data_IF_260750125342
#
_entry.id   IF_260750125342
#
_cell.length_a   1.000
_cell.length_b   1.000
_cell.length_c   1.000
_cell.angle_alpha   90.00
_cell.angle_beta   90.00
_cell.angle_gamma   90.00
#
_symmetry.space_group_name_H-M   'P 1'
#
loop_
_entity.id
_entity.type
_entity.pdbx_description
1 polymer ?
#
# COMPACT_ATOMS: atom_id res chain seq x y z
N UNK A 1 48.73 4.00 38.58
CA UNK A 1 49.78 3.12 37.79
C UNK A 1 50.40 4.25 36.72
N UNK A 2 51.36 3.68 36.39
CA UNK A 2 52.06 4.27 35.17
C UNK A 2 51.55 3.41 33.96
N UNK A 3 51.14 4.23 33.08
CA UNK A 3 50.90 3.61 32.06
C UNK A 3 51.82 3.46 31.03
N UNK A 4 52.36 1.78 30.67
CA UNK A 4 52.91 1.27 30.32
C UNK A 4 52.97 0.70 28.40
N UNK A 5 53.26 1.45 28.01
CA UNK A 5 53.22 1.11 25.88
C UNK A 5 54.33 0.81 25.66
N UNK A 6 53.88 -0.89 25.25
CA UNK A 6 54.63 -1.71 24.46
C UNK A 6 54.46 -1.72 22.94
N UNK A 7 55.69 -2.27 22.28
CA UNK A 7 55.06 -2.52 21.31
C UNK A 7 54.66 -3.90 20.85
N UNK A 8 53.96 -4.12 19.75
CA UNK A 8 53.31 -5.72 19.86
C UNK A 8 53.34 -5.91 18.26
N UNK A 9 53.77 -7.11 17.80
CA UNK A 9 53.55 -7.71 16.40
C UNK A 9 52.38 -7.27 16.25
N UNK A 10 52.08 -7.30 15.15
CA UNK A 10 50.50 -6.64 14.17
C UNK A 10 49.95 -8.20 14.08
N UNK A 11 51.03 -9.27 13.70
CA UNK A 11 50.41 -10.87 14.04
C UNK A 11 49.48 -11.34 15.06
N UNK A 12 50.42 -10.79 16.37
CA UNK A 12 49.57 -11.34 17.27
C UNK A 12 48.30 -10.16 18.10
N UNK A 13 47.70 -8.94 16.99
CA UNK A 13 46.79 -8.09 16.93
C UNK A 13 45.43 -8.79 16.30
N UNK A 14 44.37 -9.34 17.28
CA UNK A 14 42.68 -9.00 16.59
C UNK A 14 41.95 -8.28 16.54
N UNK A 15 41.16 -8.17 15.87
CA UNK A 15 39.89 -7.03 15.87
C UNK A 15 38.63 -8.00 16.91
N UNK A 16 38.62 -6.95 17.55
CA UNK A 16 37.84 -7.43 18.59
C UNK A 16 35.93 -7.95 17.95
N UNK A 17 35.53 -9.22 17.67
CA UNK A 17 34.39 -9.35 17.27
C UNK A 17 33.53 -8.22 17.44
N UNK A 18 33.35 -7.87 18.94
CA UNK A 18 32.12 -7.56 19.32
C UNK A 18 32.33 -5.28 19.29
N UNK A 19 32.94 -5.21 17.81
CA UNK A 19 32.80 -3.69 17.73
C UNK A 19 31.88 -3.45 17.34
N UNK A 20 30.98 -2.29 17.84
CA UNK A 20 29.46 -1.95 17.47
C UNK A 20 30.08 -1.56 16.18
N UNK A 21 30.91 -0.96 15.62
CA UNK A 21 31.37 -0.61 14.26
C UNK A 21 31.81 -1.33 13.50
N UNK A 22 31.00 -1.86 12.32
CA UNK A 22 31.25 -3.23 11.55
C UNK A 22 32.31 -3.00 10.49
N UNK A 23 32.13 -1.61 9.95
CA UNK A 23 33.24 -1.02 8.96
C UNK A 23 33.87 -0.29 9.28
N UNK A 24 35.20 -0.52 9.33
CA UNK A 24 36.58 0.99 9.69
C UNK A 24 36.57 1.60 8.55
N UNK A 25 35.60 2.00 7.42
CA UNK A 25 35.64 2.90 6.12
C UNK A 25 37.29 3.02 5.70
N UNK A 26 37.69 3.70 4.57
CA UNK A 26 38.32 3.83 3.70
C UNK A 26 39.54 4.64 4.93
N UNK A 27 40.90 3.59 4.71
CA UNK A 27 42.16 4.14 5.74
C UNK A 27 42.92 3.70 5.19
N UNK A 28 42.66 4.34 3.77
CA UNK A 28 43.62 4.71 2.79
C UNK A 28 44.59 6.04 3.15
N UNK A 29 44.06 6.97 3.28
CA UNK A 29 44.83 7.92 3.89
C UNK A 29 45.56 8.18 5.19
N UNK A 30 44.97 7.27 6.11
CA UNK A 30 45.62 7.09 7.23
C UNK A 30 46.81 6.12 7.43
N UNK A 31 46.58 4.93 6.68
CA UNK A 31 48.28 4.26 5.87
C UNK A 31 48.94 4.70 5.70
N UNK A 32 49.07 5.81 4.48
CA UNK A 32 49.77 6.46 3.95
C UNK A 32 50.47 7.92 4.83
N UNK A 33 49.81 8.28 5.86
CA UNK A 33 50.50 9.01 7.28
C UNK A 33 51.40 8.28 8.02
N UNK A 34 50.71 7.08 8.75
CA UNK A 34 51.12 6.22 8.91
C UNK A 34 52.87 5.33 8.46
N UNK A 35 52.87 5.25 7.30
CA UNK A 35 53.70 4.51 6.85
C UNK A 35 55.06 5.70 6.68
N UNK A 36 54.44 7.18 6.83
CA UNK A 36 55.41 8.31 6.48
C UNK A 36 55.65 8.92 8.36
N UNK A 37 54.29 8.64 9.48
CA UNK A 37 54.95 9.47 10.65
C UNK A 37 54.81 8.17 11.94
N UNK A 38 54.85 7.18 11.62
CA UNK A 38 54.34 5.86 12.37
C UNK A 38 53.51 6.03 12.87
N UNK A 39 52.58 5.49 14.38
CA UNK A 39 51.26 5.49 14.63
C UNK A 39 51.91 6.50 16.34
N UNK A 40 51.39 7.62 15.80
CA UNK A 40 51.26 8.33 17.09
C UNK A 40 50.73 8.62 18.51
N UNK A 41 49.38 7.67 18.49
CA UNK A 41 48.34 7.11 19.50
C UNK A 41 48.75 5.79 19.58
N UNK A 42 48.76 5.01 20.64
CA UNK A 42 48.79 3.98 20.97
C UNK A 42 47.27 3.32 20.89
N UNK A 43 47.34 1.51 20.63
CA UNK A 43 46.12 1.38 20.64
C UNK A 43 46.01 0.66 22.09
N UNK A 44 44.90 0.25 22.46
CA UNK A 44 44.35 -0.19 23.66
C UNK A 44 43.93 -1.35 23.00
N UNK A 45 44.56 -2.14 23.75
CA UNK A 45 44.46 -4.02 23.49
C UNK A 45 44.03 -4.70 25.07
N UNK A 46 43.56 -5.51 24.93
CA UNK A 46 43.44 -6.79 26.42
C UNK A 46 44.17 -8.41 25.55
N UNK A 47 44.61 -8.87 26.55
CA UNK A 47 44.69 -10.41 26.43
C UNK A 47 43.70 -11.08 25.94
N UNK A 48 43.80 -12.42 25.06
CA UNK A 48 43.09 -13.23 24.33
C UNK A 48 43.76 -14.52 24.14
N UNK A 49 44.40 -14.65 25.20
CA UNK A 49 44.58 -16.37 25.30
C UNK A 49 46.45 -16.09 24.44
N UNK A 50 46.50 -17.32 23.75
CA UNK A 50 47.56 -17.92 23.11
C UNK A 50 47.46 -18.61 21.86
N UNK A 51 48.16 -18.37 20.73
CA UNK A 51 48.14 -19.19 19.50
C UNK A 51 50.44 -19.75 18.76
N UNK A 52 49.90 -20.47 18.98
CA UNK A 52 51.31 -21.26 18.75
C UNK A 52 52.48 -21.05 19.36
N UNK A 53 52.29 -20.96 20.82
CA UNK A 53 52.58 -20.53 22.06
C UNK A 53 53.16 -18.91 21.93
N UNK A 54 51.95 -18.31 21.40
CA UNK A 54 52.34 -16.60 21.26
C UNK A 54 51.02 -15.88 22.04
N UNK A 55 51.16 -15.11 22.68
CA UNK A 55 50.07 -14.03 23.70
C UNK A 55 49.31 -13.46 22.21
N UNK A 56 48.24 -12.94 22.47
CA UNK A 56 47.14 -12.92 21.55
C UNK A 56 46.66 -11.96 22.25
N UNK A 57 46.71 -10.57 21.23
CA UNK A 57 45.32 -9.60 21.97
C UNK A 57 44.61 -9.30 21.06
N UNK A 58 43.48 -9.04 21.85
CA UNK A 58 42.05 -8.30 21.11
C UNK A 58 42.11 -6.70 21.12
N UNK A 59 42.49 -6.01 20.02
CA UNK A 59 42.13 -4.56 19.77
C UNK A 59 40.49 -4.07 20.40
N UNK A 60 40.91 -3.34 21.54
CA UNK A 60 39.46 -2.42 22.21
C UNK A 60 39.49 -0.91 21.36
N UNK A 61 40.48 -0.17 21.89
CA UNK A 61 40.42 1.20 20.81
C UNK A 61 41.45 1.46 19.90
N UNK A 62 41.17 1.63 18.61
CA UNK A 62 42.06 1.85 17.29
C UNK A 62 42.34 0.88 16.36
N UNK A 63 40.81 0.35 16.37
CA UNK A 63 39.95 -0.55 15.09
C UNK A 63 40.57 0.16 13.39
N UNK A 64 40.68 1.25 13.17
CA UNK A 64 41.07 1.96 12.49
C UNK A 64 42.49 1.98 12.10
N UNK A 65 43.42 2.27 13.23
CA UNK A 65 44.46 2.08 13.03
C UNK A 65 45.27 0.77 13.35
N UNK A 66 44.67 0.17 13.67
CA UNK A 66 44.88 -1.75 13.00
C UNK A 66 45.26 -1.71 11.77
N UNK A 67 44.08 -1.47 11.04
CA UNK A 67 43.41 -1.69 9.70
C UNK A 67 44.59 -1.06 8.97
N UNK A 68 44.51 0.75 9.18
CA UNK A 68 45.81 1.00 8.83
C UNK A 68 47.16 0.58 8.69
N UNK A 69 47.66 0.18 9.75
CA UNK A 69 49.30 -0.43 10.43
C UNK A 69 49.16 -1.71 9.40
N UNK A 70 48.24 -2.24 9.27
CA UNK A 70 48.46 -3.61 8.27
C UNK A 70 48.87 -3.50 6.29
N UNK A 71 48.03 -2.09 6.00
CA UNK A 71 47.81 -1.88 4.84
C UNK A 71 49.50 -1.01 4.46
N UNK A 72 49.94 -0.29 6.16
CA UNK A 72 50.97 0.65 5.89
C UNK A 72 52.20 -0.19 6.23
N UNK A 73 52.01 -1.87 6.07
CA UNK A 73 53.13 -2.92 6.65
C UNK A 73 54.09 -2.54 7.80
N UNK A 74 53.89 -2.12 8.70
CA UNK A 74 54.03 -2.12 9.75
C UNK A 74 53.99 -3.62 10.47
N UNK A 75 55.04 -3.99 10.75
CA UNK A 75 55.62 -5.49 11.63
C UNK A 75 54.92 -5.12 13.25
N UNK A 76 55.48 -4.05 14.13
CA UNK A 76 55.56 -3.72 15.07
C UNK A 76 54.04 -2.41 15.32
N UNK A 77 53.31 -2.54 16.31
CA UNK A 77 52.60 -1.19 16.77
C UNK A 77 52.48 -0.74 18.13
N UNK A 78 52.58 0.37 18.76
CA UNK A 78 52.38 1.06 20.08
C UNK A 78 51.21 0.79 20.40
N UNK A 79 51.14 -0.14 21.87
CA UNK A 79 49.87 -0.72 22.24
C UNK A 79 50.41 -0.39 24.33
N UNK A 80 48.79 0.19 23.85
CA UNK A 80 48.93 -0.26 25.79
C UNK A 80 48.00 -1.70 26.07
N UNK A 81 48.19 -2.30 27.26
CA UNK A 81 47.92 -3.56 27.29
C UNK A 81 47.13 -3.24 28.58
N UNK A 82 45.46 -3.59 28.52
CA UNK A 82 45.02 -3.49 30.04
C UNK A 82 44.04 -4.98 29.89
N UNK A 83 44.11 -5.63 31.51
CA UNK A 83 43.17 -6.65 31.46
C UNK A 83 41.50 -6.13 31.52
N UNK A 84 40.86 -6.30 30.42
CA UNK A 84 39.78 -5.61 30.47
C UNK A 84 38.44 -7.13 30.83
N UNK A 85 37.45 -7.12 31.29
CA UNK A 85 36.53 -8.10 31.41
C UNK A 85 35.71 -7.44 29.87
N UNK A 86 35.21 -8.66 29.51
CA UNK A 86 34.28 -8.52 28.11
C UNK A 86 33.14 -7.31 28.43
N UNK A 87 32.67 -6.75 29.65
CA UNK A 87 31.54 -5.88 30.47
C UNK A 87 32.38 -4.53 29.82
N UNK A 88 33.42 -4.22 30.59
CA UNK A 88 34.32 -3.12 30.43
C UNK A 88 35.05 -3.04 28.68
N UNK A 89 35.31 -4.22 28.19
CA UNK A 89 35.65 -4.40 26.94
C UNK A 89 34.59 -3.56 25.80
N UNK A 90 33.13 -4.23 25.68
CA UNK A 90 31.97 -3.58 25.08
C UNK A 90 32.05 -2.29 25.34
N UNK A 91 31.86 -1.94 26.82
CA UNK A 91 31.76 -0.38 27.20
C UNK A 91 32.38 0.72 26.64
N UNK A 92 33.89 0.50 26.86
CA UNK A 92 34.82 1.55 26.49
C UNK A 92 34.86 1.59 24.97
N UNK A 93 34.84 0.47 24.13
CA UNK A 93 34.71 0.68 22.61
C UNK A 93 33.29 1.52 22.16
N UNK A 94 32.00 1.36 23.11
CA UNK A 94 30.53 1.58 22.49
C UNK A 94 31.04 3.35 23.26
N UNK A 95 31.79 3.99 24.14
CA UNK A 95 32.01 5.38 24.61
C UNK A 95 32.71 5.92 24.17
N UNK A 96 33.84 4.94 22.80
CA UNK A 96 35.18 5.81 22.27
C UNK A 96 34.15 6.00 20.90
N UNK A 97 33.40 5.34 20.39
CA UNK A 97 32.69 4.99 19.32
C UNK A 97 31.52 6.54 19.01
N UNK A 98 30.61 6.12 20.32
CA UNK A 98 29.77 7.57 20.05
C UNK A 98 30.12 8.87 20.76
N UNK A 99 31.43 9.16 21.01
CA UNK A 99 32.18 10.20 20.84
C UNK A 99 32.30 10.51 19.84
N UNK A 100 32.65 9.87 18.83
CA UNK A 100 32.49 10.49 17.57
C UNK A 100 31.71 10.55 16.11
N UNK A 101 30.92 10.60 16.79
CA UNK A 101 29.35 10.59 15.88
C UNK A 101 29.67 9.50 14.61
N UNK A 102 29.63 9.09 14.92
CA UNK A 102 30.63 7.50 13.40
C UNK A 102 29.68 6.27 13.66
N UNK A 103 29.15 5.83 14.51
CA UNK A 103 27.97 5.00 15.02
C UNK A 103 26.92 5.36 13.91
N UNK A 104 26.37 4.00 13.06
CA UNK A 104 24.82 4.30 12.45
C UNK A 104 24.26 4.25 13.74
N UNK A 105 22.29 4.54 13.35
CA UNK A 105 21.64 3.88 14.51
C UNK A 105 21.35 2.51 15.19
N UNK A 106 21.43 1.87 14.39
CA UNK A 106 21.43 0.32 14.17
C UNK A 106 22.56 -0.12 14.87
N UNK A 107 23.98 0.33 14.96
CA UNK A 107 24.63 -0.09 15.10
C UNK A 107 25.03 0.00 17.02
N UNK A 108 25.02 1.63 17.05
CA UNK A 108 24.41 1.80 18.63
C UNK A 108 23.00 1.20 19.76
N UNK A 109 22.25 0.99 18.62
CA UNK A 109 21.06 0.08 19.19
C UNK A 109 21.90 -1.46 19.47
N UNK A 110 22.68 -2.67 18.68
CA UNK A 110 23.32 -3.32 18.64
C UNK A 110 24.35 -3.40 19.85
N UNK A 111 24.84 -2.41 20.33
CA UNK A 111 25.85 -2.05 21.17
C UNK A 111 25.42 -1.71 22.11
N UNK A 112 24.33 -1.28 22.64
CA UNK A 112 23.60 -0.95 23.73
C UNK A 112 23.30 -2.32 23.76
N UNK A 113 22.25 -3.09 23.71
CA UNK A 113 21.92 -5.03 23.65
C UNK A 113 23.18 -5.69 23.74
N UNK A 114 24.23 -4.97 23.42
CA UNK A 114 25.74 -6.17 23.80
C UNK A 114 26.23 -5.54 25.42
N UNK A 115 25.47 -4.61 25.92
CA UNK A 115 25.64 -3.98 26.90
C UNK A 115 24.50 -4.68 27.93
N UNK A 116 23.36 -4.60 27.78
CA UNK A 116 22.27 -5.62 28.58
C UNK A 116 22.05 -6.84 28.90
N UNK A 117 22.68 -7.74 27.65
CA UNK A 117 23.18 -9.01 27.39
C UNK A 117 24.18 -9.25 28.50
N UNK A 118 25.20 -8.46 28.88
CA UNK A 118 25.99 -8.45 30.04
C UNK A 118 25.75 -8.24 31.47
N UNK A 119 24.32 -7.71 31.70
CA UNK A 119 23.23 -7.58 32.75
C UNK A 119 24.40 -6.17 33.10
N UNK A 120 24.33 -5.14 32.59
CA UNK A 120 24.68 -3.59 32.67
C UNK A 120 23.27 -3.02 32.40
N UNK A 121 22.85 -2.21 33.38
CA UNK A 121 21.77 -1.19 33.70
C UNK A 121 21.43 -0.19 32.78
N UNK A 122 20.44 -0.10 32.01
CA UNK A 122 19.82 1.21 31.34
C UNK A 122 20.69 2.57 31.34
N UNK A 123 20.26 2.38 33.17
CA UNK A 123 20.52 3.60 33.85
C UNK A 123 22.56 4.19 34.10
N UNK A 124 23.18 2.61 34.11
CA UNK A 124 24.56 3.06 34.00
C UNK A 124 24.80 3.04 32.87
N UNK A 125 24.03 2.38 31.40
CA UNK A 125 24.63 2.56 29.83
C UNK A 125 24.89 4.43 29.58
N UNK A 126 23.47 5.07 30.30
CA UNK A 126 23.49 6.74 29.94
C UNK A 126 24.51 7.27 30.50
N UNK A 127 24.67 7.08 31.78
CA UNK A 127 25.81 7.81 32.89
C UNK A 127 27.35 7.55 31.63
N UNK A 128 27.76 6.26 31.49
CA UNK A 128 29.09 6.03 31.04
C UNK A 128 29.20 6.37 29.50
N UNK A 129 28.08 6.56 28.31
CA UNK A 129 28.16 6.71 27.14
C UNK A 129 27.70 8.26 27.07
N UNK A 130 27.05 9.07 28.19
CA UNK A 130 27.11 10.65 28.20
C UNK A 130 25.61 10.77 27.73
N UNK A 131 24.47 9.74 27.11
CA UNK A 131 23.45 10.13 26.89
C UNK A 131 22.30 9.87 27.25
N UNK A 132 21.38 10.08 27.19
CA UNK A 132 20.12 10.14 28.16
C UNK A 132 19.69 8.69 28.23
N UNK A 133 19.34 8.27 29.36
CA UNK A 133 18.50 7.55 29.58
C UNK A 133 17.18 7.22 28.36
N UNK A 134 16.40 8.47 28.07
CA UNK A 134 15.44 8.04 26.75
C UNK A 134 15.85 7.60 25.82
N UNK A 135 17.31 8.10 25.15
CA UNK A 135 17.86 7.88 24.31
C UNK A 135 18.54 6.37 23.64
N UNK A 136 18.71 6.00 25.18
CA UNK A 136 19.38 4.26 25.62
C UNK A 136 18.32 3.45 25.18
N UNK A 137 17.01 3.78 25.75
CA UNK A 137 16.03 2.77 25.85
C UNK A 137 15.11 2.90 24.29
N UNK A 138 15.20 4.06 23.92
CA UNK A 138 14.90 3.93 22.33
C UNK A 138 15.80 3.24 21.34
N UNK A 139 16.80 3.29 21.60
CA UNK A 139 17.95 1.97 20.99
C UNK A 139 18.12 0.75 21.27
N UNK A 140 17.63 0.74 22.38
CA UNK A 140 17.04 -1.19 23.49
C UNK A 140 15.77 -1.36 21.97
N UNK A 141 14.76 -0.16 21.88
CA UNK A 141 13.35 -0.89 21.35
C UNK A 141 13.96 -0.98 19.84
N UNK A 142 15.34 -0.24 19.35
CA UNK A 142 14.96 -0.79 17.69
C UNK A 142 15.96 -1.95 18.10
N UNK A 143 16.67 -2.09 18.83
CA UNK A 143 17.48 -3.83 18.72
C UNK A 143 16.40 -4.46 19.45
N UNK A 144 15.35 -4.62 19.71
CA UNK A 144 14.32 -6.00 19.82
C UNK A 144 13.65 -6.06 18.44
N UNK A 145 14.00 -5.16 17.28
CA UNK A 145 13.39 -5.62 15.89
C UNK A 145 13.70 -6.85 15.72
N UNK A 146 13.13 -7.82 15.18
CA UNK A 146 13.56 -9.37 15.29
C UNK A 146 14.53 -9.62 13.56
N UNK A 147 15.16 -10.52 13.87
CA UNK A 147 16.24 -10.63 13.09
C UNK A 147 15.57 -10.95 11.63
N UNK A 148 14.38 -12.14 11.71
CA UNK A 148 13.90 -12.25 10.58
C UNK A 148 13.24 -10.42 9.71
N UNK A 149 12.90 -9.94 10.44
CA UNK A 149 12.14 -8.42 10.02
C UNK A 149 13.36 -7.55 9.55
N UNK A 150 14.67 -7.67 9.89
CA UNK A 150 16.08 -7.15 9.62
C UNK A 150 16.48 -7.27 8.28
N UNK A 151 16.43 -8.67 8.08
CA UNK A 151 16.51 -9.77 6.67
C UNK A 151 16.41 -9.65 5.58
N UNK A 152 14.81 -9.58 5.42
CA UNK A 152 13.75 -9.44 4.87
C UNK A 152 13.88 -8.07 3.68
N UNK A 153 14.79 -6.89 4.58
CA UNK A 153 14.89 -5.94 3.90
C UNK A 153 16.52 -5.21 3.64
N UNK A 154 17.02 -5.73 2.46
CA UNK A 154 18.68 -5.67 2.04
C UNK A 154 18.94 -3.85 2.36
N UNK A 155 17.67 -3.38 2.60
CA UNK A 155 18.62 -1.76 2.89
C UNK A 155 17.96 -1.14 4.24
N UNK A 156 17.78 -2.55 5.09
CA UNK A 156 17.54 -2.30 6.65
C UNK A 156 18.97 -1.39 7.31
N UNK A 157 19.82 -1.73 7.20
CA UNK A 157 20.84 -1.25 7.83
C UNK A 157 21.15 0.42 7.32
N UNK A 158 20.63 0.87 6.25
CA UNK A 158 20.60 2.27 5.68
C UNK A 158 19.23 3.09 6.35
N UNK A 159 18.72 2.53 7.18
CA UNK A 159 17.17 2.95 7.52
C UNK A 159 17.60 4.59 9.01
N UNK A 160 16.56 5.55 8.21
CA UNK A 160 17.03 6.61 9.30
C UNK A 160 16.58 6.10 10.20
N UNK A 161 17.03 7.19 11.65
CA UNK A 161 16.39 6.67 12.80
C UNK A 161 15.25 6.92 12.92
N UNK A 162 14.08 8.05 12.48
CA UNK A 162 13.05 7.63 12.33
C UNK A 162 12.35 6.48 12.03
N UNK A 163 12.70 5.88 10.52
CA UNK A 163 12.06 4.61 10.31
C UNK A 163 12.34 3.47 11.23
N UNK A 164 13.29 3.74 11.90
CA UNK A 164 13.78 2.32 12.79
C UNK A 164 12.57 2.56 13.79
N UNK A 165 12.50 4.31 14.46
CA UNK A 165 12.23 4.36 15.63
C UNK A 165 10.52 4.03 15.59
N UNK A 166 9.72 4.17 13.72
CA UNK A 166 8.72 3.91 13.82
C UNK A 166 8.30 1.97 13.52
N UNK A 167 9.44 1.60 12.98
CA UNK A 167 9.28 -0.12 13.00
C UNK A 167 9.15 -0.44 14.08
N UNK A 168 10.16 -0.23 15.25
CA UNK A 168 10.27 -0.42 16.78
C UNK A 168 9.11 -0.41 17.48
N UNK A 169 8.28 0.61 17.25
CA UNK A 169 6.71 0.90 17.74
C UNK A 169 6.21 -0.41 17.32
N UNK A 170 6.00 -0.84 16.82
CA UNK A 170 5.09 -2.22 16.28
C UNK A 170 5.83 -3.73 17.19
N UNK A 171 6.47 -3.51 18.41
CA UNK A 171 7.09 -4.91 19.10
C UNK A 171 5.89 -5.36 19.48
N UNK A 172 6.25 -6.73 18.83
CA UNK A 172 5.28 -7.45 19.64
C UNK A 172 4.39 -8.45 18.19
N UNK A 173 4.33 -7.27 16.99
CA UNK A 173 3.26 -7.87 16.10
C UNK A 173 4.87 -8.10 15.48
N UNK A 174 5.27 -9.09 14.68
CA UNK A 174 6.00 -8.82 13.87
C UNK A 174 5.85 -8.78 12.31
N UNK A 175 4.58 -9.06 12.18
CA UNK A 175 4.13 -9.08 10.36
C UNK A 175 4.04 -7.92 10.36
N UNK A 176 3.46 -6.92 11.35
CA UNK A 176 3.36 -5.49 10.93
C UNK A 176 5.02 -4.80 10.99
N UNK A 177 5.54 -5.50 11.79
CA UNK A 177 7.19 -4.70 11.60
C UNK A 177 7.62 -5.14 9.64
N UNK A 178 7.47 -6.27 9.86
CA UNK A 178 7.87 -6.85 8.30
C UNK A 178 7.26 -6.25 7.29
N UNK A 179 5.79 -5.67 7.21
CA UNK A 179 5.25 -4.88 6.54
C UNK A 179 5.45 -3.52 6.58
N UNK A 180 6.04 -2.58 7.47
CA UNK A 180 6.56 -2.07 7.64
C UNK A 180 8.18 -1.55 6.84
N UNK A 181 8.96 -2.55 7.40
CA UNK A 181 9.77 -2.56 6.78
C UNK A 181 10.47 -2.74 5.49
N UNK A 182 9.32 -3.16 5.09
CA UNK A 182 9.54 -3.65 3.51
C UNK A 182 8.91 -2.60 2.71
N UNK A 183 8.35 -1.42 3.35
CA UNK A 183 8.15 -0.15 2.59
C UNK A 183 8.87 0.92 3.08
N UNK A 184 9.82 0.75 4.01
CA UNK A 184 10.88 1.46 4.30
C UNK A 184 12.20 2.36 2.79
N UNK A 185 12.52 3.45 2.55
CA UNK A 185 13.20 4.36 1.87
C UNK A 185 12.01 4.67 0.59
N UNK A 186 10.67 4.27 0.77
CA UNK A 186 9.74 4.44 -0.42
C UNK A 186 8.73 5.85 0.77
N UNK A 187 7.52 6.20 -0.97
CA UNK A 187 7.00 7.51 -0.39
C UNK A 187 5.61 6.76 0.09
N UNK A 188 5.41 5.35 0.25
CA UNK A 188 4.34 4.69 1.09
C UNK A 188 4.97 4.41 2.76
N UNK A 189 5.96 4.96 2.70
CA UNK A 189 6.60 4.49 4.16
C UNK A 189 5.22 4.92 5.24
N UNK A 190 5.08 6.18 5.38
CA UNK A 190 4.28 7.01 6.27
C UNK A 190 2.71 6.35 5.98
N UNK A 191 2.29 6.38 4.97
CA UNK A 191 1.30 6.23 4.78
C UNK A 191 0.76 4.57 5.58
N UNK A 192 1.83 3.31 5.52
CA UNK A 192 1.60 2.34 5.62
C UNK A 192 1.96 2.63 7.00
N UNK A 193 2.89 3.12 7.73
CA UNK A 193 2.98 3.32 9.16
C UNK A 193 1.61 3.83 9.37
N UNK A 194 0.92 4.88 9.35
CA UNK A 194 -0.39 5.51 9.51
C UNK A 194 -1.31 4.74 9.74
N UNK A 195 -1.56 3.68 8.82
CA UNK A 195 -2.85 2.72 8.61
C UNK A 195 -2.38 1.26 9.71
N UNK A 196 -1.12 0.87 9.95
CA UNK A 196 -0.63 0.12 11.06
C UNK A 196 -1.45 0.68 12.37
N UNK A 197 -0.88 1.60 12.90
CA UNK A 197 -1.54 2.19 14.01
C UNK A 197 -2.35 2.40 14.53
N UNK A 198 -3.78 2.69 13.01
CA UNK A 198 -5.33 3.03 12.97
C UNK A 198 -5.17 1.19 13.15
N UNK A 199 -4.91 0.13 11.99
CA UNK A 199 -5.23 -1.03 12.56
C UNK A 199 -4.93 -1.41 14.04
N UNK A 200 -3.62 -1.47 14.52
CA UNK A 200 -3.57 -1.64 16.31
C UNK A 200 -4.58 -0.81 17.21
N UNK A 201 -4.95 0.13 17.12
CA UNK A 201 -5.69 1.21 17.80
C UNK A 201 -7.39 0.66 17.43
N UNK A 202 -7.54 0.24 16.30
CA UNK A 202 -8.81 -0.51 16.29
C UNK A 202 -8.84 -1.79 16.96
N UNK A 203 -8.20 -2.58 16.62
CA UNK A 203 -8.17 -3.93 17.57
C UNK A 203 -7.61 -3.63 19.10
N UNK A 204 -7.52 -2.68 19.63
CA UNK A 204 -7.33 -2.31 21.03
C UNK A 204 -8.70 -1.86 21.42
N UNK A 205 -9.33 -0.76 20.58
CA UNK A 205 -10.65 -0.49 20.88
C UNK A 205 -11.45 -1.26 20.79
N UNK A 206 -12.21 -2.09 20.03
CA UNK A 206 -12.91 -3.08 19.81
C UNK A 206 -12.55 -4.61 21.12
N UNK A 207 -11.41 -4.75 21.45
CA UNK A 207 -11.16 -5.93 22.62
C UNK A 207 -11.61 -4.93 23.91
N UNK A 208 -11.38 -3.86 24.00
CA UNK A 208 -12.01 -2.77 25.06
C UNK A 208 -13.21 -3.07 25.21
N UNK A 209 -13.81 -2.71 24.20
CA UNK A 209 -15.67 -2.82 23.74
C UNK A 209 -16.05 -4.08 24.05
N UNK A 210 -15.58 -5.80 23.71
CA UNK A 210 -16.01 -6.90 24.00
C UNK A 210 -15.63 -6.94 25.46
N UNK A 211 -14.71 -6.81 26.06
CA UNK A 211 -14.45 -6.82 27.77
C UNK A 211 -15.82 -5.95 28.52
N UNK A 212 -15.61 -5.53 27.79
CA UNK A 212 -17.06 -3.96 28.57
C UNK A 212 -18.00 -4.65 28.55
N UNK A 213 -18.48 -5.00 27.15
CA UNK A 213 -19.74 -5.42 26.80
C UNK A 213 -20.25 -7.37 27.90
N UNK A 214 -18.75 -7.48 28.03
CA UNK A 214 -19.16 -8.92 29.17
C UNK A 214 -19.01 -8.61 29.81
N UNK A 215 -18.47 -7.81 30.40
CA UNK A 215 -18.36 -6.86 32.34
C UNK A 215 -19.88 -6.63 32.79
N UNK A 216 -20.79 -5.85 31.33
CA UNK A 216 -21.48 -5.46 32.04
C UNK A 216 -23.30 -6.31 31.66
N UNK A 217 -22.49 -7.56 31.10
CA UNK A 217 -23.73 -8.56 30.43
C UNK A 217 -24.85 -8.06 29.14
N UNK A 218 -24.56 -7.15 28.17
CA UNK A 218 -24.60 -6.83 26.82
C UNK A 218 -25.44 -8.07 26.44
N UNK A 219 -26.39 -7.91 25.92
CA UNK A 219 -26.92 -8.69 25.36
C UNK A 219 -26.49 -8.90 23.67
N UNK A 220 -26.01 -9.95 23.27
CA UNK A 220 -24.89 -10.43 22.05
C UNK A 220 -26.68 -10.39 20.86
N UNK A 221 -26.28 -10.09 19.81
CA UNK A 221 -26.87 -10.53 18.72
C UNK A 221 -27.20 -12.06 18.54
N UNK A 222 -27.91 -12.88 17.96
CA UNK A 222 -28.04 -14.11 17.98
C UNK A 222 -27.11 -14.45 16.57
N UNK A 223 -26.11 -15.83 16.73
CA UNK A 223 -25.53 -15.94 15.45
C UNK A 223 -26.25 -16.15 14.39
N UNK A 224 -27.40 -16.58 14.01
CA UNK A 224 -28.24 -16.84 13.32
C UNK A 224 -28.53 -15.48 12.83
N UNK A 225 -29.00 -14.20 12.93
CA UNK A 225 -29.51 -12.84 12.71
C UNK A 225 -28.12 -12.26 12.43
N UNK A 226 -27.10 -12.58 12.29
CA UNK A 226 -26.13 -12.02 12.57
C UNK A 226 -25.48 -11.23 10.93
N UNK A 227 -25.86 -10.25 10.55
CA UNK A 227 -25.64 -9.52 9.17
C UNK A 227 -24.39 -9.60 9.03
N UNK A 228 -24.19 -9.72 7.31
CA UNK A 228 -22.72 -9.84 7.29
C UNK A 228 -21.98 -8.59 6.76
N UNK A 229 -22.63 -7.63 6.70
CA UNK A 229 -22.70 -6.08 6.63
C UNK A 229 -23.32 -5.21 7.64
N UNK A 230 -22.33 -4.54 8.33
CA UNK A 230 -22.43 -3.82 9.57
C UNK A 230 -23.76 -2.54 8.79
N UNK A 231 -23.88 -2.11 7.65
CA UNK A 231 -25.03 -1.47 7.46
C UNK A 231 -26.38 -1.82 6.95
N UNK A 232 -26.51 -3.58 7.66
CA UNK A 232 -27.89 -4.00 7.49
C UNK A 232 -28.29 -4.17 8.33
N UNK A 233 -29.71 -4.38 7.97
CA UNK A 233 -30.73 -4.62 9.53
C UNK A 233 -31.34 -6.20 9.93
N UNK A 234 -30.66 -6.88 10.66
CA UNK A 234 -31.15 -8.16 10.97
C UNK A 234 -32.71 -8.30 11.27
N UNK A 235 -33.27 -9.55 10.70
CA UNK A 235 -34.78 -9.69 10.92
C UNK A 235 -34.83 -9.59 12.09
N UNK A 236 -36.23 -8.48 11.95
CA UNK A 236 -36.68 -8.39 13.27
C UNK A 236 -36.12 -7.34 14.23
N UNK A 237 -35.14 -6.72 13.89
CA UNK A 237 -34.70 -5.58 14.59
C UNK A 237 -33.86 -4.83 14.09
N UNK A 238 -33.94 -3.00 14.67
CA UNK A 238 -34.01 -1.68 13.59
C UNK A 238 -32.56 -1.80 14.50
N UNK A 239 -31.59 -1.02 13.84
CA UNK A 239 -30.14 -0.47 13.60
C UNK A 239 -30.29 0.95 14.81
N UNK A 240 -30.23 0.87 15.63
CA UNK A 240 -30.11 2.17 16.81
C UNK A 240 -28.96 3.11 16.59
N UNK A 241 -27.80 2.37 16.83
CA UNK A 241 -27.02 3.19 17.07
C UNK A 241 -25.11 2.70 16.62
N UNK A 242 -24.40 2.92 15.76
CA UNK A 242 -22.77 2.88 15.42
C UNK A 242 -21.79 3.34 16.74
N UNK A 243 -21.32 2.65 17.21
CA UNK A 243 -19.99 3.03 18.15
C UNK A 243 -18.59 2.56 17.24
N UNK A 244 -17.71 3.38 17.84
CA UNK A 244 -16.67 3.04 16.59
C UNK A 244 -15.53 3.87 17.37
N UNK A 245 -14.01 3.80 16.90
CA UNK A 245 -13.44 4.40 16.88
C UNK A 245 -12.94 5.63 16.64
N UNK A 246 -13.55 5.95 15.70
CA UNK A 246 -13.86 7.53 15.32
C UNK A 246 -14.33 8.19 15.82
N UNK A 247 -15.54 7.93 16.46
CA UNK A 247 -16.10 8.76 17.59
C UNK A 247 -15.22 8.97 19.22
N UNK A 248 -15.62 9.89 19.65
CA UNK A 248 -14.64 10.61 21.31
C UNK A 248 -14.96 9.59 22.15
N UNK A 249 -13.65 9.03 22.44
CA UNK A 249 -13.74 8.18 23.73
C UNK A 249 -14.03 6.65 23.27
N UNK A 250 -13.71 5.77 24.88
CA UNK A 250 -14.15 4.43 24.57
C UNK A 250 -15.45 4.26 24.52
N UNK A 251 -15.56 2.88 24.00
CA UNK A 251 -16.83 2.29 23.28
C UNK A 251 -17.86 2.49 24.82
N UNK A 252 -17.58 2.50 26.90
CA UNK A 252 -18.19 2.38 28.11
C UNK A 252 -18.41 3.83 28.31
N UNK A 253 -17.97 5.00 27.20
CA UNK A 253 -18.30 6.47 27.40
C UNK A 253 -19.20 6.42 26.27
N UNK A 254 -19.18 6.35 25.16
CA UNK A 254 -20.47 6.44 24.33
C UNK A 254 -21.77 5.69 24.71
N UNK A 255 -21.28 4.51 24.62
CA UNK A 255 -22.65 3.57 25.67
C UNK A 255 -23.38 4.35 26.43
N UNK A 256 -22.84 4.85 27.98
CA UNK A 256 -23.03 5.95 28.66
C UNK A 256 -23.58 6.98 28.14
N UNK A 257 -23.42 7.68 27.60
CA UNK A 257 -23.43 9.03 26.72
C UNK A 257 -25.12 8.44 25.77
N UNK A 258 -25.26 7.36 25.18
CA UNK A 258 -26.47 7.27 24.75
C UNK A 258 -27.65 6.60 25.35
N UNK A 259 -27.00 6.02 26.71
CA UNK A 259 -28.25 5.28 27.38
C UNK A 259 -28.80 6.73 27.87
N UNK A 260 -27.72 7.62 28.70
CA UNK A 260 -28.58 8.90 28.85
C UNK A 260 -29.48 9.87 27.73
N UNK A 261 -29.48 9.80 26.40
CA UNK A 261 -30.16 10.16 25.51
C UNK A 261 -31.98 9.56 25.67
N UNK A 262 -31.89 8.39 25.91
CA UNK A 262 -33.16 8.12 26.03
C UNK A 262 -33.29 6.88 26.80
N UNK A 263 -34.42 5.62 26.44
CA UNK A 263 -34.71 4.30 26.76
C UNK A 263 -34.50 3.09 25.96
N UNK A 264 -33.45 2.84 25.67
CA UNK A 264 -33.43 1.48 24.58
C UNK A 264 -34.04 -0.13 24.98
N UNK A 265 -35.52 -0.41 24.86
CA UNK A 265 -35.89 -1.30 25.34
C UNK A 265 -35.24 -2.39 24.66
N UNK A 266 -34.75 -3.81 25.52
CA UNK A 266 -34.30 -4.87 24.24
C UNK A 266 -33.14 -4.66 23.35
N UNK A 267 -32.42 -3.84 24.24
CA UNK A 267 -30.97 -3.62 22.92
C UNK A 267 -30.22 -4.70 23.11
N UNK A 268 -30.12 -5.23 21.67
CA UNK A 268 -28.92 -6.29 21.43
C UNK A 268 -27.74 -5.71 20.75
N UNK A 269 -26.72 -6.16 20.73
CA UNK A 269 -25.45 -5.60 20.05
C UNK A 269 -24.52 -6.47 19.12
N UNK A 270 -23.81 -6.33 18.44
CA UNK A 270 -23.06 -6.57 17.42
C UNK A 270 -21.67 -6.31 17.45
N UNK A 271 -20.63 -6.87 17.47
CA UNK A 271 -19.24 -6.29 17.30
C UNK A 271 -19.06 -6.94 15.87
N UNK A 272 -18.09 -5.70 14.89
CA UNK A 272 -17.66 -6.42 14.11
C UNK A 272 -16.21 -5.58 14.61
N UNK A 273 -15.32 -7.12 14.22
CA UNK A 273 -13.73 -6.76 13.79
C UNK A 273 -13.20 -6.44 13.00
N UNK A 274 -13.17 -6.47 12.13
CA UNK A 274 -12.65 -5.65 11.19
C UNK A 274 -13.04 -4.12 10.73
N UNK A 275 -14.05 -3.80 11.08
CA UNK A 275 -14.71 -2.82 11.09
C UNK A 275 -14.23 -1.76 11.94
N UNK A 276 -13.91 -2.20 13.37
CA UNK A 276 -13.88 -1.43 14.49
C UNK A 276 -14.93 -0.90 14.79
N UNK A 277 -16.14 -1.25 15.16
CA UNK A 277 -17.18 -1.11 15.25
C UNK A 277 -17.99 -1.88 16.64
N UNK A 278 -18.95 -1.26 17.29
CA UNK A 278 -20.28 -2.37 18.09
C UNK A 278 -21.36 -1.69 17.35
N UNK A 279 -22.09 -2.33 16.73
CA UNK A 279 -23.62 -1.78 16.20
C UNK A 279 -24.42 -2.37 17.69
N UNK A 280 -25.84 -1.28 17.91
CA UNK A 280 -26.68 -1.68 18.80
C UNK A 280 -27.89 -1.63 17.98
N UNK A 281 -28.96 -2.33 18.10
CA UNK A 281 -30.13 -2.67 17.39
C UNK A 281 -31.57 -2.83 18.40
N UNK A 282 -33.02 -2.89 18.22
CA UNK A 282 -33.58 -2.92 19.03
C UNK A 282 -34.47 -3.64 18.33
N UNK A 283 -35.76 -4.45 19.33
CA UNK A 283 -36.84 -5.04 18.16
C UNK A 283 -37.58 -3.92 17.66
N UNK A 284 -37.83 -4.59 16.29
CA UNK A 284 -38.70 -3.38 15.82
C UNK A 284 -40.18 -3.54 15.92
N UNK A 285 -40.67 -1.88 16.66
CA UNK A 285 -41.88 -1.64 16.39
C UNK A 285 -43.26 -2.23 15.62
N UNK A 286 -44.06 -3.13 15.51
CA UNK A 286 -45.14 -2.85 14.87
C UNK A 286 -45.67 -2.13 14.81
N UNK A 287 -45.61 -0.80 13.66
CA UNK A 287 -46.61 -0.02 13.72
C UNK A 287 -46.54 0.31 12.05
N UNK A 288 -47.03 1.57 11.77
CA UNK A 288 -48.24 2.04 10.64
C UNK A 288 -46.80 2.34 9.06
N UNK A 289 -45.97 2.17 9.79
CA UNK A 289 -44.35 1.89 8.71
C UNK A 289 -44.59 0.93 7.53
N UNK A 290 -45.02 -0.05 8.26
CA UNK A 290 -45.43 -1.35 7.49
C UNK A 290 -45.99 -1.30 6.48
N UNK A 291 -46.47 -0.12 6.10
CA UNK A 291 -47.71 -0.26 4.80
C UNK A 291 -46.95 1.32 3.78
N UNK A 292 -45.68 1.98 4.70
CA UNK A 292 -44.88 3.07 3.57
C UNK A 292 -43.70 1.92 3.27
N UNK A 293 -43.07 1.10 4.30
CA UNK A 293 -42.10 0.79 3.99
C UNK A 293 -42.07 -0.32 2.90
N UNK A 294 -43.60 -0.98 2.97
CA UNK A 294 -43.81 -1.59 1.80
C UNK A 294 -44.60 -1.00 0.61
N UNK A 295 -44.69 0.15 0.59
CA UNK A 295 -44.30 0.88 -0.95
C UNK A 295 -43.12 1.38 -0.85
N UNK A 296 -42.47 1.78 -0.16
CA UNK A 296 -40.54 2.21 -0.57
C UNK A 296 -40.21 1.24 -0.67
N UNK A 297 -40.28 -0.15 -0.59
CA UNK A 297 -40.00 -1.57 -0.92
C UNK A 297 -39.99 -2.26 -1.99
N UNK A 298 -41.71 -2.08 -2.27
CA UNK A 298 -42.52 -1.79 -3.62
C UNK A 298 -41.72 -1.10 -4.81
N UNK A 299 -41.30 -0.24 -4.03
CA UNK A 299 -40.93 1.21 -5.23
C UNK A 299 -39.33 0.76 -5.79
N UNK A 300 -38.75 0.84 -4.75
CA UNK A 300 -37.29 0.03 -4.99
C UNK A 300 -37.15 -1.39 -5.77
N UNK A 301 -38.14 -1.85 -5.44
CA UNK A 301 -38.56 -3.23 -6.34
C UNK A 301 -38.65 -3.56 -7.86
N UNK A 302 -40.06 -2.38 -7.73
CA UNK A 302 -40.26 -2.08 -9.09
C UNK A 302 -38.71 -0.87 -10.21
N UNK A 303 -37.89 0.28 -9.22
CA UNK A 303 -36.76 0.80 -9.90
C UNK A 303 -35.60 -0.30 -9.99
N UNK A 304 -35.72 -1.37 -9.16
CA UNK A 304 -34.57 -2.32 -9.50
C UNK A 304 -35.23 -3.19 -10.61
N UNK A 305 -36.23 -3.78 -10.59
CA UNK A 305 -36.76 -4.46 -12.38
C UNK A 305 -36.58 -3.71 -13.32
N UNK A 306 -37.41 -2.34 -13.15
CA UNK A 306 -36.61 -1.28 -14.56
C UNK A 306 -35.30 -1.32 -15.11
N UNK A 307 -34.56 -1.30 -13.83
CA UNK A 307 -33.31 -0.91 -13.67
C UNK A 307 -32.75 -2.29 -14.46
N UNK A 308 -32.88 -3.17 -14.31
CA UNK A 308 -33.16 -4.93 -14.74
C UNK A 308 -33.38 -4.65 -16.23
N UNK A 309 -34.45 -4.56 -16.54
CA UNK A 309 -35.22 -4.30 -18.51
C UNK A 309 -34.36 -3.40 -18.55
N UNK A 310 -33.77 -2.43 -18.83
CA UNK A 310 -32.95 -1.13 -19.31
C UNK A 310 -31.43 -1.57 -19.43
N UNK A 311 -30.72 -2.43 -18.60
CA UNK A 311 -29.34 -3.62 -18.88
C UNK A 311 -30.10 -4.49 -20.01
N UNK A 312 -30.90 -5.39 -19.38
CA UNK A 312 -31.07 -6.28 -20.62
C UNK A 312 -31.21 -6.05 -21.73
N UNK A 313 -32.32 -4.39 -22.11
CA UNK A 313 -32.12 -3.87 -23.49
C UNK A 313 -30.65 -3.46 -23.69
N UNK A 314 -30.15 -3.30 -22.96
CA UNK A 314 -28.87 -2.30 -23.39
C UNK A 314 -27.64 -3.43 -24.07
N UNK A 315 -27.97 -4.18 -23.27
CA UNK A 315 -26.79 -5.85 -23.59
C UNK A 315 -27.34 -6.18 -25.02
N UNK A 316 -28.94 -6.44 -24.77
CA UNK A 316 -29.15 -7.35 -26.38
C UNK A 316 -29.16 -6.57 -27.53
N UNK A 317 -29.17 -5.09 -27.37
CA UNK A 317 -28.96 -3.52 -28.20
C UNK A 317 -27.51 -3.81 -28.92
N UNK A 318 -26.33 -3.99 -27.65
CA UNK A 318 -25.38 -3.84 -27.79
C UNK A 318 -24.87 -5.47 -28.53
N UNK A 319 -25.12 -6.48 -28.42
CA UNK A 319 -25.20 -7.60 -29.00
C UNK A 319 -25.82 -7.43 -30.39
N UNK A 320 -26.46 -7.15 -31.04
CA UNK A 320 -27.45 -7.07 -32.51
C UNK A 320 -26.32 -5.59 -32.99
N UNK A 321 -25.94 -4.69 -32.31
CA UNK A 321 -25.32 -3.83 -32.98
C UNK A 321 -23.73 -4.42 -33.56
N UNK A 322 -23.05 -4.45 -32.40
CA UNK A 322 -21.42 -5.64 -32.67
C UNK A 322 -21.95 -6.83 -33.63
N UNK A 323 -23.04 -7.28 -33.80
CA UNK A 323 -22.95 -8.56 -34.81
C UNK A 323 -23.42 -7.93 -36.15
N UNK A 324 -23.48 -6.83 -36.11
CA UNK A 324 -23.89 -5.78 -37.37
C UNK A 324 -22.68 -5.15 -38.20
N UNK A 325 -22.03 -4.69 -37.57
CA UNK A 325 -21.11 -3.77 -37.45
C UNK A 325 -19.55 -5.14 -37.63
N UNK A 326 -19.49 -6.46 -37.29
CA UNK A 326 -18.54 -7.47 -37.51
C UNK A 326 -19.32 -7.51 -39.13
N UNK A 327 -20.22 -7.67 -38.77
CA UNK A 327 -20.92 -8.69 -40.60
C UNK A 327 -20.86 -7.33 -41.59
N UNK A 328 -21.09 -6.62 -41.60
CA UNK A 328 -21.68 -5.34 -42.66
C UNK A 328 -20.75 -4.38 -42.99
N UNK A 329 -19.88 -3.79 -42.13
CA UNK A 329 -18.46 -2.98 -42.36
C UNK A 329 -17.48 -3.07 -43.28
N UNK A 330 -17.10 -4.23 -42.82
CA UNK A 330 -15.78 -4.93 -43.86
C UNK A 330 -16.36 -5.00 -45.19
N UNK A 331 -17.52 -5.03 -45.27
CA UNK A 331 -17.91 -5.28 -46.93
C UNK A 331 -18.67 -4.20 -47.36
N UNK A 332 -18.98 -2.98 -46.66
CA UNK A 332 -19.67 -1.94 -47.08
C UNK A 332 -19.04 -1.14 -48.24
N UNK A 333 -19.65 -0.56 -49.35
CA UNK A 333 -19.57 0.16 -50.56
C UNK A 333 -18.80 1.38 -50.24
N UNK A 334 -18.26 2.13 -51.17
CA UNK A 334 -17.36 2.94 -50.97
C UNK A 334 -18.05 4.41 -50.21
N UNK A 335 -19.28 4.69 -51.08
CA UNK A 335 -20.40 5.76 -50.61
C UNK A 335 -20.88 5.87 -49.39
N UNK A 336 -21.03 4.62 -48.88
CA UNK A 336 -22.05 4.33 -47.27
C UNK A 336 -20.76 4.39 -46.45
N UNK A 337 -19.43 3.73 -47.10
CA UNK A 337 -18.32 3.56 -45.59
C UNK A 337 -17.98 5.54 -45.52
N UNK A 338 -17.61 6.25 -46.62
CA UNK A 338 -18.12 7.27 -46.72
C UNK A 338 -18.94 8.43 -45.87
N UNK A 339 -19.94 8.09 -46.15
CA UNK A 339 -20.83 8.90 -45.31
C UNK A 339 -21.08 9.09 -43.74
N UNK A 340 -20.79 7.25 -43.27
CA UNK A 340 -20.46 7.04 -42.33
C UNK A 340 -19.70 7.65 -41.30
N UNK A 341 -18.60 7.27 -42.22
CA UNK A 341 -17.17 7.94 -41.24
C UNK A 341 -17.16 9.56 -41.13
N UNK A 342 -17.99 10.64 -42.39
CA UNK A 342 -18.14 11.68 -42.36
C UNK A 342 -19.30 12.41 -41.16
N UNK A 343 -19.99 11.33 -40.67
CA UNK A 343 -21.47 11.76 -39.99
C UNK A 343 -21.05 11.18 -38.16
N UNK A 344 -20.11 9.96 -37.80
CA UNK A 344 -20.07 9.74 -36.98
C UNK A 344 -18.36 10.69 -36.66
N UNK A 345 -17.41 11.20 -37.59
CA UNK A 345 -16.94 12.42 -37.41
C UNK A 345 -17.43 13.50 -37.02
N UNK A 346 -18.67 14.07 -37.24
CA UNK A 346 -19.03 15.66 -36.98
C UNK A 346 -19.57 15.20 -35.44
N UNK A 347 -20.40 14.23 -35.35
CA UNK A 347 -20.59 13.55 -34.24
C UNK A 347 -20.07 13.18 -32.98
N UNK A 348 -18.78 12.62 -33.10
CA UNK A 348 -17.28 12.58 -32.35
C UNK A 348 -17.03 14.38 -31.77
N UNK A 349 -17.04 15.22 -33.08
CA UNK A 349 -16.48 16.96 -32.52
C UNK A 349 -17.52 17.58 -32.05
N UNK A 350 -18.32 17.52 -32.17
CA UNK A 350 -19.35 18.46 -32.34
C UNK A 350 -20.37 18.29 -30.96
N UNK A 351 -20.59 16.93 -30.72
CA UNK A 351 -21.77 15.82 -30.26
C UNK A 351 -23.48 16.87 -30.67
N UNK A 352 -24.10 16.44 -29.83
CA UNK A 352 -25.88 16.61 -30.17
C UNK A 352 -26.48 17.93 -29.70
N UNK A 353 -25.78 18.47 -28.72
CA UNK A 353 -25.99 20.01 -28.00
C UNK A 353 -24.94 20.38 -27.42
N UNK A 354 -25.52 21.20 -26.10
CA UNK A 354 -24.61 21.97 -24.91
C UNK A 354 -23.79 21.42 -24.16
N UNK A 355 -23.38 19.83 -24.30
CA UNK A 355 -22.59 19.39 -23.56
C UNK A 355 -21.97 18.31 -24.77
N UNK A 356 -20.80 18.20 -24.57
CA UNK A 356 -19.71 17.16 -25.41
C UNK A 356 -19.42 16.15 -24.54
N UNK A 357 -20.67 15.66 -23.82
CA UNK A 357 -20.21 13.96 -23.20
C UNK A 357 -19.74 13.44 -23.72
N UNK A 358 -18.84 12.70 -24.00
CA UNK A 358 -18.21 11.70 -24.83
C UNK A 358 -16.74 11.74 -25.88
N UNK A 359 -16.19 13.13 -25.55
CA UNK A 359 -14.72 13.54 -26.18
C UNK A 359 -13.68 12.68 -25.36
N UNK A 360 -13.99 13.22 -23.63
CA UNK A 360 -12.82 13.18 -22.98
C UNK A 360 -12.78 11.57 -22.71
N UNK A 361 -11.48 11.09 -23.04
CA UNK A 361 -11.24 9.47 -22.98
C UNK A 361 -10.05 10.28 -21.67
N UNK A 362 -10.56 9.35 -20.29
CA UNK A 362 -9.56 8.71 -19.22
C UNK A 362 -9.12 8.24 -19.61
N UNK A 363 -8.61 7.27 -18.74
CA UNK A 363 -7.67 6.19 -19.11
C UNK A 363 -8.30 5.03 -19.33
N UNK A 364 -9.55 5.13 -18.62
CA UNK A 364 -10.85 3.57 -18.41
C UNK A 364 -11.36 4.31 -19.41
N UNK A 365 -11.97 5.31 -20.49
CA UNK A 365 -12.42 5.25 -21.49
C UNK A 365 -11.47 4.49 -22.82
N UNK A 366 -10.30 4.84 -22.82
CA UNK A 366 -9.59 4.08 -23.99
C UNK A 366 -9.31 2.61 -23.90
N UNK A 367 -9.62 1.75 -22.45
CA UNK A 367 -10.20 0.86 -22.09
C UNK A 367 -11.60 0.43 -22.69
N UNK A 368 -12.46 1.23 -22.67
CA UNK A 368 -13.98 0.71 -23.10
C UNK A 368 -13.87 0.67 -24.28
N UNK A 369 -12.82 1.59 -25.05
CA UNK A 369 -13.13 1.68 -26.46
C UNK A 369 -12.49 0.37 -27.19
N UNK A 370 -11.14 -0.28 -26.90
CA UNK A 370 -10.44 -1.11 -27.04
C UNK A 370 -11.47 -2.72 -26.93
N UNK A 371 -12.14 -2.71 -25.73
CA UNK A 371 -13.13 -3.96 -25.41
C UNK A 371 -13.85 -3.61 -26.39
N UNK A 372 -14.86 -2.83 -27.00
CA UNK A 372 -15.99 -2.62 -27.87
C UNK A 372 -14.68 -2.57 -29.19
N UNK A 373 -14.10 -2.63 -29.46
CA UNK A 373 -13.29 -2.97 -31.08
C UNK A 373 -13.20 -4.37 -30.81
N UNK A 374 -12.66 -5.16 -29.97
CA UNK A 374 -12.43 -6.21 -29.87
C UNK A 374 -13.49 -7.40 -30.19
N UNK A 375 -14.97 -6.73 -29.70
CA UNK A 375 -16.07 -7.82 -30.13
C UNK A 375 -16.37 -7.74 -31.19
N UNK A 376 -15.90 -6.74 -32.34
CA UNK A 376 -16.37 -6.93 -34.21
C UNK A 376 -15.38 -6.51 -35.15
N UNK A 377 -14.04 -6.19 -34.41
CA UNK A 377 -13.05 -6.06 -35.16
C UNK A 377 -11.67 -7.45 -34.76
N UNK A 378 -10.97 -7.63 -35.43
CA UNK A 378 -10.08 -8.46 -35.23
C UNK A 378 -9.18 -7.54 -34.43
N UNK A 379 -8.89 -8.45 -32.97
CA UNK A 379 -7.96 -7.91 -31.93
C UNK A 379 -7.17 -6.92 -31.75
N UNK A 380 -6.59 -6.16 -31.18
CA UNK A 380 -5.42 -5.83 -31.04
C UNK A 380 -4.54 -6.32 -30.42
N UNK A 381 -3.02 -6.47 -30.49
CA UNK A 381 -2.22 -7.11 -29.86
C UNK A 381 -2.24 -7.36 -28.35
N UNK A 382 -2.89 -6.46 -27.82
CA UNK A 382 -3.05 -5.84 -26.02
C UNK A 382 -4.53 -5.15 -25.95
N UNK A 383 -4.57 -6.61 -25.56
CA UNK A 383 -6.31 -6.50 -25.11
C UNK A 383 -6.55 -6.81 -23.42
N UNK A 384 -5.37 -6.70 -22.77
CA UNK A 384 -5.12 -7.19 -21.33
C UNK A 384 -4.49 -5.96 -20.63
N UNK A 385 -4.79 -5.63 -19.13
CA UNK A 385 -4.03 -4.35 -18.93
C UNK A 385 -2.88 -4.31 -18.53
N UNK A 386 -2.34 -3.22 -18.87
CA UNK A 386 -0.84 -3.07 -18.66
C UNK A 386 -0.48 -3.17 -16.99
N UNK A 387 0.34 -4.16 -16.35
CA UNK A 387 0.67 -4.68 -15.02
C UNK A 387 0.79 -3.38 -14.22
N UNK A 388 1.51 -2.45 -14.64
CA UNK A 388 1.70 -1.76 -13.85
C UNK A 388 0.85 -0.20 -13.92
N UNK A 389 0.22 -0.03 -14.47
CA UNK A 389 -1.21 0.96 -14.39
C UNK A 389 -2.61 0.58 -14.41
N UNK A 390 -2.41 -0.06 -15.02
CA UNK A 390 -4.22 -1.49 -15.01
C UNK A 390 -4.82 -0.72 -15.86
N UNK A 391 -4.76 -0.13 -16.94
CA UNK A 391 -5.37 0.36 -17.87
C UNK A 391 -5.32 -0.25 -19.08
N UNK A 392 -5.57 -0.92 -20.07
CA UNK A 392 -5.34 -0.86 -21.60
C UNK A 392 -5.74 0.21 -22.60
N UNK A 393 -5.03 0.49 -23.57
CA UNK A 393 -4.78 1.99 -24.26
C UNK A 393 -4.25 1.44 -25.51
N UNK A 394 -5.14 2.53 -26.54
CA UNK A 394 -4.69 2.29 -28.31
C UNK A 394 -3.40 3.07 -28.58
N UNK A 395 -2.96 3.64 -27.65
CA UNK A 395 -1.54 4.06 -27.57
C UNK A 395 -0.21 3.43 -26.72
N UNK A 396 -0.47 2.27 -26.61
CA UNK A 396 0.71 1.37 -26.31
C UNK A 396 1.48 0.78 -27.84
N UNK A 397 2.66 0.60 -28.18
CA UNK A 397 3.51 0.44 -29.18
C UNK A 397 2.87 -0.47 -29.84
N UNK A 398 2.61 -1.41 -29.47
CA UNK A 398 2.01 -2.73 -29.83
C UNK A 398 0.62 -2.66 -30.78
N UNK A 399 -0.08 -1.84 -29.82
CA UNK A 399 -1.33 -1.90 -30.82
C UNK A 399 -1.48 -0.02 -31.75
N UNK A 400 -0.52 0.65 -31.30
CA UNK A 400 -0.19 1.66 -32.00
C UNK A 400 0.27 1.28 -33.72
N UNK A 401 1.03 0.45 -33.60
CA UNK A 401 2.24 -0.42 -34.48
C UNK A 401 1.42 -0.89 -35.43
N UNK A 402 0.31 -1.75 -34.86
CA UNK A 402 -0.72 -3.08 -35.55
C UNK A 402 -1.48 -1.99 -36.06
N UNK A 403 -2.06 -1.09 -35.56
CA UNK A 403 -2.90 -0.28 -36.14
C UNK A 403 -2.66 0.57 -37.40
N UNK A 404 -1.31 1.30 -37.66
CA UNK A 404 -0.68 1.65 -38.64
C UNK A 404 -0.40 0.54 -39.67
N UNK A 405 0.31 -0.57 -39.80
CA UNK A 405 -0.12 -1.50 -40.36
C UNK A 405 -1.35 -1.88 -40.87
N UNK A 406 -2.40 -2.06 -40.55
CA UNK A 406 -3.80 -2.37 -41.13
C UNK A 406 -4.08 -0.95 -41.73
N UNK A 407 -3.71 0.16 -41.89
CA UNK A 407 -3.80 1.41 -41.92
C UNK A 407 -3.15 1.52 -43.46
N UNK A 408 -1.92 0.64 -43.93
CA UNK A 408 -0.81 0.67 -44.76
C UNK A 408 -1.43 0.74 -45.72
N UNK A 409 -2.52 -0.37 -45.94
CA UNK A 409 -3.26 -1.14 -46.88
C UNK A 409 -4.56 0.36 -46.99
N UNK A 410 -4.20 0.82 -48.64
CA UNK A 410 -5.46 1.57 -49.08
C UNK A 410 -6.65 1.43 -49.01
N UNK A 411 -6.78 0.01 -49.47
CA UNK A 411 -8.36 -0.34 -49.52
C UNK A 411 -9.25 -0.87 -48.54
N UNK A 412 -8.29 -0.77 -47.06
CA UNK A 412 -8.55 -1.31 -45.64
C UNK A 412 -9.00 0.11 -44.81
N UNK A 413 -8.20 1.16 -45.25
CA UNK A 413 -7.91 2.42 -44.34
C UNK A 413 -9.06 2.68 -43.96
N UNK A 414 -10.21 2.96 -44.95
CA UNK A 414 -11.34 3.80 -44.46
C UNK A 414 -11.86 2.78 -43.69
N UNK A 415 -12.60 1.36 -43.88
CA UNK A 415 -12.98 0.34 -42.77
C UNK A 415 -12.24 0.27 -41.57
N UNK A 416 -10.79 0.67 -40.81
CA UNK A 416 -9.95 0.68 -39.58
C UNK A 416 -10.50 1.80 -39.07
N UNK A 417 -10.92 2.86 -40.02
CA UNK A 417 -11.02 4.34 -39.45
C UNK A 417 -12.39 4.43 -38.71
N UNK A 418 -13.66 3.56 -39.37
CA UNK A 418 -14.90 3.31 -39.32
C UNK A 418 -14.95 2.17 -37.74
N UNK A 419 -14.05 1.28 -38.16
CA UNK A 419 -14.42 0.59 -37.26
C UNK A 419 -13.52 1.52 -35.56
N UNK A 420 -12.77 1.67 -36.00
CA UNK A 420 -12.20 2.98 -34.64
C UNK A 420 -13.16 4.02 -34.03
N UNK A 421 -14.32 4.32 -35.09
CA UNK A 421 -15.09 5.42 -34.71
C UNK A 421 -16.39 4.88 -34.17
N UNK A 422 -16.99 3.71 -34.68
CA UNK A 422 -17.39 2.78 -33.78
C UNK A 422 -17.22 2.39 -32.49
N UNK A 423 -16.21 1.71 -31.85
CA UNK A 423 -15.55 1.36 -31.39
C UNK A 423 -15.75 2.41 -29.91
N UNK A 424 -15.47 3.81 -30.10
CA UNK A 424 -15.36 5.00 -29.41
C UNK A 424 -17.17 4.93 -28.82
N UNK A 425 -18.01 4.61 -29.73
CA UNK A 425 -19.63 5.48 -29.59
C UNK A 425 -19.82 4.02 -29.07
N UNK A 426 -19.58 2.58 -29.55
CA UNK A 426 -20.25 1.35 -28.64
C UNK A 426 -19.40 1.61 -27.07
N UNK A 427 -17.96 2.02 -26.89
CA UNK A 427 -17.26 1.98 -25.81
C UNK A 427 -18.22 3.16 -24.61
N UNK A 428 -18.71 3.52 -25.22
CA UNK A 428 -19.29 5.07 -24.54
C UNK A 428 -21.09 4.55 -24.22
N UNK A 429 -22.09 3.58 -24.73
CA UNK A 429 -22.84 3.55 -24.74
C UNK A 429 -23.01 2.36 -23.18
N UNK A 430 -23.63 2.53 -22.55
CA UNK A 430 -24.11 1.85 -21.44
C UNK A 430 -26.04 1.38 -21.03
N UNK A 431 -26.10 1.10 -19.84
CA UNK A 431 -27.30 1.12 -19.68
C UNK A 431 -27.86 2.53 -19.13
N UNK A 432 -26.99 3.32 -18.65
CA UNK A 432 -27.57 4.50 -18.16
C UNK A 432 -28.00 5.26 -19.30
N UNK A 433 -27.07 4.52 -20.68
CA UNK A 433 -27.41 5.88 -21.85
C UNK A 433 -28.75 5.43 -22.11
N UNK A 434 -29.64 4.51 -21.99
CA UNK A 434 -30.61 4.39 -22.39
C UNK A 434 -31.77 4.47 -21.19
N UNK A 435 -31.40 4.95 -20.04
CA UNK A 435 -32.45 5.40 -19.35
C UNK A 435 -32.65 6.54 -19.12
N UNK A 436 -33.78 7.12 -19.09
CA UNK A 436 -34.30 8.47 -18.94
C UNK A 436 -34.53 9.03 -17.56
N UNK A 437 -33.83 8.10 -16.46
CA UNK A 437 -33.97 8.98 -14.94
C UNK A 437 -32.45 8.82 -14.79
N UNK A 438 -31.66 8.30 -15.74
CA UNK A 438 -30.39 8.48 -15.31
C UNK A 438 -29.74 9.91 -15.62
N UNK A 439 -28.94 9.98 -14.59
CA UNK A 439 -27.90 11.62 -14.59
C UNK A 439 -27.22 11.45 -15.81
N UNK A 440 -26.57 10.37 -16.43
CA UNK A 440 -25.70 10.23 -17.40
C UNK A 440 -26.54 9.78 -18.79
N UNK A 441 -28.01 9.86 -19.08
CA UNK A 441 -29.11 9.35 -19.99
C UNK A 441 -28.35 10.88 -21.31
N UNK A 442 -28.27 9.33 -22.45
CA UNK A 442 -28.09 10.22 -23.48
C UNK A 442 -28.82 9.50 -25.12
N UNK A 443 -29.89 9.86 -24.79
CA UNK A 443 -30.92 9.57 -25.86
C UNK A 443 -30.69 10.16 -27.18
N UNK A 444 -30.17 11.11 -26.96
CA UNK A 444 -30.05 12.64 -27.95
C UNK A 444 -28.53 11.84 -28.78
N UNK A 445 -27.59 11.69 -28.48
CA UNK A 445 -26.58 11.26 -28.90
C UNK A 445 -26.67 9.57 -29.69
N UNK A 446 -27.05 9.35 -28.90
CA UNK A 446 -27.68 7.85 -29.24
C UNK A 446 -28.84 7.59 -30.46
N UNK A 447 -29.94 8.07 -30.45
CA UNK A 447 -30.66 8.46 -31.66
C UNK A 447 -29.60 8.79 -32.86
N UNK A 448 -29.03 9.83 -32.28
CA UNK A 448 -28.10 10.64 -33.64
C UNK A 448 -27.41 9.19 -34.43
N UNK A 449 -26.40 8.29 -32.61
CA UNK A 449 -25.93 7.03 -33.86
C UNK A 449 -26.31 6.08 -34.36
N UNK A 450 -27.66 5.70 -34.13
CA UNK A 450 -28.54 4.75 -34.48
C UNK A 450 -28.80 5.60 -35.84
N UNK A 451 -29.21 6.74 -36.20
CA UNK A 451 -29.82 7.77 -37.69
C UNK A 451 -28.26 6.89 -38.88
N UNK A 452 -27.39 7.06 -38.23
CA UNK A 452 -25.85 6.92 -38.95
C UNK A 452 -25.52 5.39 -39.02
N UNK A 453 -26.53 4.11 -38.22
CA UNK A 453 -26.37 2.75 -38.48
C UNK A 453 -27.63 2.71 -39.66
N UNK A 454 -28.56 3.38 -39.50
CA UNK A 454 -29.76 2.91 -40.28
C UNK A 454 -29.65 3.65 -41.81
N UNK A 455 -28.78 4.74 -41.97
CA UNK A 455 -28.52 5.39 -43.05
C UNK A 455 -27.31 3.94 -43.77
N UNK A 456 -26.75 3.15 -43.36
CA UNK A 456 -26.03 2.15 -43.90
C UNK A 456 -26.92 0.56 -43.96
N UNK A 457 -27.85 0.42 -43.52
CA UNK A 457 -28.90 -0.42 -43.25
C UNK A 457 -28.48 -1.30 -42.41
N UNK A 458 -28.41 -0.62 -40.71
CA UNK A 458 -29.15 -1.32 -39.67
C UNK A 458 -30.43 -1.72 -39.48
N UNK A 459 -30.72 -2.73 -39.47
CA UNK A 459 -32.14 -2.64 -38.80
C UNK A 459 -32.68 -2.62 -37.71
N UNK A 460 -33.03 -1.43 -37.02
CA UNK A 460 -33.34 -1.42 -35.70
C UNK A 460 -34.48 -2.12 -35.02
N UNK A 461 -34.29 -2.92 -33.79
CA UNK A 461 -35.42 -4.44 -33.33
C UNK A 461 -36.57 -2.79 -32.98
N UNK A 462 -37.39 -3.86 -33.25
CA UNK A 462 -38.74 -2.99 -31.77
C UNK A 462 -38.28 -2.80 -30.92
N UNK A 463 -37.39 -3.25 -30.06
CA UNK A 463 -37.36 -3.07 -28.74
C UNK A 463 -36.22 -1.97 -28.61
N UNK A 464 -35.32 -2.36 -29.57
CA UNK A 464 -34.61 -0.61 -29.99
C UNK A 464 -35.15 0.58 -30.33
N UNK A 465 -36.10 0.45 -31.18
CA UNK A 465 -37.09 1.39 -31.71
C UNK A 465 -38.00 2.01 -29.95
N UNK A 466 -38.19 1.06 -29.45
CA UNK A 466 -39.28 1.46 -28.18
C UNK A 466 -38.47 1.96 -26.99
N UNK A 467 -36.89 1.67 -27.47
CA UNK A 467 -36.24 1.84 -26.35
C UNK A 467 -35.62 3.70 -26.73
N UNK A 468 -35.85 3.95 -27.90
CA UNK A 468 -35.16 5.35 -28.62
C UNK A 468 -36.69 6.46 -28.38
N UNK A 469 -37.41 5.76 -28.63
CA UNK A 469 -38.65 6.80 -28.10
C UNK A 469 -39.22 7.19 -26.94
N UNK A 470 -39.39 5.97 -26.51
CA UNK A 470 -39.35 6.30 -25.16
C UNK A 470 -39.05 7.02 -23.90
#
# INVERSE_FOLDING_TARGET
MAITIVDIPVSQLMPNPHNPRRDVGDVTELADSIRAQGIKQELLVTPSGDRDGRPMYRVVIGHRRLAAAKIAGLDMVPCRVEELSAREERELMLVENTQRVDLTPLEEADGYQGLLDLGVKVKEMAERTGRSMRLVRGRLRIASIPRSVREASPAFAQLSLSELEDIAEFDGDEKAQARLAAKAGSNDFEWQRNRLRRERDRREWVEAARLWAESNNLPMLPDNLKPEDMWANPTGYERQRRFAQDYPGPFSKQWKDWQAEGKHPGVVIRIFDDEGSVVAYTPAKKTAEEREDGKAEAKRRMERERRHKVRELAQASAELRCEWIRTTVPVLKADALRDMTERLTLLELMGVGDSMRGTSLDSNGWTRVVKAYSLFARPLPVTDKDPEHGVYTLNVAENALELRRRQSVPSRRGVELLLLLLARREGAIDADTWDREAYQCDLKGLNAYYEVLESAGYAVSDAERKGLEQ
#
